data_IF_097573644332
#
_entry.id   IF_097573644332
#
_cell.length_a   1.000
_cell.length_b   1.000
_cell.length_c   1.000
_cell.angle_alpha   90.00
_cell.angle_beta   90.00
_cell.angle_gamma   90.00
#
_symmetry.space_group_name_H-M   'P 1'
#
loop_
_entity.id
_entity.type
_entity.pdbx_description
1 polymer ?
#
# COMPACT_ATOMS: atom_id res chain seq x y z
N UNK A 1 34.63 -64.48 30.68
CA UNK A 1 34.24 -63.46 31.92
C UNK A 1 34.25 -61.73 30.90
N UNK A 2 33.37 -61.24 30.22
CA UNK A 2 32.97 -60.11 30.07
C UNK A 2 32.56 -59.30 30.47
N UNK A 3 33.69 -58.36 30.78
CA UNK A 3 33.60 -57.09 31.41
C UNK A 3 32.76 -55.60 30.81
N UNK A 4 30.72 -56.29 30.81
CA UNK A 4 29.96 -55.31 30.69
C UNK A 4 30.43 -53.66 31.53
N UNK A 5 31.04 -53.08 30.46
CA UNK A 5 31.24 -51.24 30.98
C UNK A 5 29.71 -50.68 31.40
N UNK A 6 29.37 -50.64 32.49
CA UNK A 6 28.54 -49.84 32.81
C UNK A 6 28.29 -48.62 32.00
N UNK A 7 26.93 -48.32 31.18
CA UNK A 7 26.73 -47.02 30.51
C UNK A 7 26.28 -46.22 31.21
N UNK A 8 26.46 -44.95 32.44
CA UNK A 8 26.49 -44.27 33.16
C UNK A 8 24.97 -43.38 32.89
N UNK A 9 24.61 -42.93 33.53
CA UNK A 9 23.66 -41.77 33.66
C UNK A 9 23.41 -40.78 32.35
N UNK A 10 24.76 -40.09 32.59
CA UNK A 10 25.55 -39.15 31.81
C UNK A 10 25.15 -39.51 30.14
N UNK A 11 25.34 -40.93 29.53
CA UNK A 11 25.27 -41.01 28.11
C UNK A 11 23.97 -41.18 27.43
N UNK A 12 22.61 -41.47 28.75
CA UNK A 12 21.21 -41.54 27.95
C UNK A 12 21.01 -39.66 27.60
N UNK A 13 21.16 -39.54 28.77
CA UNK A 13 21.20 -37.51 28.73
C UNK A 13 21.66 -37.30 27.83
N UNK A 14 22.78 -37.29 27.30
CA UNK A 14 23.48 -36.59 26.13
C UNK A 14 22.67 -37.17 24.72
N UNK A 15 22.13 -38.41 24.84
CA UNK A 15 21.77 -38.62 23.03
C UNK A 15 20.24 -38.11 23.42
N UNK A 16 19.63 -38.17 24.65
CA UNK A 16 18.37 -37.29 24.77
C UNK A 16 18.50 -36.05 24.39
N UNK A 17 19.40 -35.42 24.71
CA UNK A 17 19.54 -33.89 23.93
C UNK A 17 19.87 -33.71 22.74
N UNK A 18 20.80 -34.03 22.30
CA UNK A 18 20.66 -34.21 20.74
C UNK A 18 19.77 -34.24 20.32
N UNK A 19 18.57 -35.71 20.20
CA UNK A 19 17.69 -36.07 19.78
C UNK A 19 16.68 -34.87 20.01
N UNK A 20 16.21 -33.60 20.85
CA UNK A 20 15.58 -32.71 20.87
C UNK A 20 16.06 -31.55 20.71
N UNK A 21 17.32 -31.03 19.95
CA UNK A 21 18.01 -30.08 19.53
C UNK A 21 17.79 -30.50 18.01
N UNK A 22 17.58 -31.93 17.85
CA UNK A 22 17.58 -32.23 16.68
C UNK A 22 15.97 -32.26 15.78
N UNK A 23 15.21 -31.98 16.75
CA UNK A 23 13.69 -31.79 17.12
C UNK A 23 13.67 -30.62 16.59
N UNK A 24 14.40 -29.60 17.25
CA UNK A 24 13.98 -28.23 17.61
C UNK A 24 14.30 -27.76 16.33
N UNK A 25 15.62 -27.79 15.58
CA UNK A 25 16.54 -27.57 14.11
C UNK A 25 15.46 -27.80 13.28
N UNK A 26 15.08 -28.95 13.37
CA UNK A 26 13.99 -29.94 12.41
C UNK A 26 12.71 -28.99 12.14
N UNK A 27 12.49 -28.41 13.52
CA UNK A 27 10.95 -27.95 13.17
C UNK A 27 10.93 -25.90 12.93
N UNK A 28 12.18 -25.40 13.23
CA UNK A 28 12.60 -23.90 13.01
C UNK A 28 12.36 -23.78 11.89
N UNK A 29 13.71 -24.40 10.94
CA UNK A 29 14.42 -24.10 10.36
C UNK A 29 13.39 -23.79 8.71
N UNK A 30 12.13 -24.83 8.87
CA UNK A 30 11.03 -24.18 7.85
C UNK A 30 10.44 -23.24 8.15
N UNK A 31 9.66 -23.10 9.24
CA UNK A 31 9.61 -21.52 9.78
C UNK A 31 10.02 -20.58 9.44
N UNK A 32 11.39 -20.91 9.62
CA UNK A 32 12.36 -19.35 8.89
C UNK A 32 12.41 -19.40 7.66
N UNK A 33 12.47 -20.20 7.00
CA UNK A 33 12.66 -20.16 5.48
C UNK A 33 11.15 -19.41 4.97
N UNK A 34 10.35 -20.11 5.49
CA UNK A 34 8.90 -19.42 5.23
C UNK A 34 8.99 -17.82 5.14
N UNK A 35 9.48 -17.30 6.57
CA UNK A 35 9.09 -16.05 6.95
C UNK A 35 9.84 -15.31 6.25
N UNK A 36 11.32 -15.74 5.80
CA UNK A 36 12.75 -14.99 4.90
C UNK A 36 12.13 -15.08 3.60
N UNK A 37 11.06 -16.31 3.21
CA UNK A 37 10.79 -16.58 1.92
C UNK A 37 9.62 -15.36 1.31
N UNK A 38 9.11 -15.15 2.69
CA UNK A 38 7.23 -14.02 2.14
C UNK A 38 7.89 -12.96 2.51
N UNK A 39 8.80 -12.50 3.06
CA UNK A 39 9.73 -10.95 3.10
C UNK A 39 10.22 -10.90 2.42
N UNK A 40 10.81 -11.98 1.50
CA UNK A 40 11.27 -11.46 -0.05
C UNK A 40 10.55 -11.08 -0.89
N UNK A 41 9.57 -12.04 -1.12
CA UNK A 41 8.08 -11.89 -2.12
C UNK A 41 7.33 -10.61 -2.00
N UNK A 42 7.23 -10.17 -0.74
CA UNK A 42 6.89 -8.75 -0.46
C UNK A 42 7.49 -7.89 -0.99
N UNK A 43 8.68 -8.09 -0.21
CA UNK A 43 9.83 -6.91 -0.78
C UNK A 43 9.68 -6.88 -2.54
N UNK A 44 10.16 -7.41 -3.18
CA UNK A 44 9.72 -7.55 -4.28
C UNK A 44 8.37 -7.34 -5.18
N UNK A 45 7.36 -7.59 -4.81
CA UNK A 45 5.70 -7.36 -4.87
C UNK A 45 5.53 -5.91 -4.64
N UNK A 46 5.92 -5.13 -3.43
CA UNK A 46 6.04 -4.16 -2.90
C UNK A 46 6.72 -3.23 -3.93
N UNK A 47 7.99 -3.11 -4.21
CA UNK A 47 8.61 -2.69 -5.27
C UNK A 47 8.10 -2.23 -6.54
N UNK A 48 8.25 -3.65 -6.67
CA UNK A 48 7.02 -3.68 -8.22
C UNK A 48 6.14 -2.79 -8.36
N UNK A 49 4.97 -2.84 -6.97
CA UNK A 49 4.01 -2.02 -7.23
C UNK A 49 4.15 -0.21 -7.18
N UNK A 50 5.49 -0.01 -6.43
CA UNK A 50 5.45 1.32 -6.44
C UNK A 50 6.71 1.76 -7.54
N UNK A 51 7.17 1.16 -8.52
CA UNK A 51 7.54 1.79 -9.89
C UNK A 51 6.34 1.31 -10.53
N UNK A 52 5.73 0.65 -10.53
CA UNK A 52 4.27 0.93 -11.48
C UNK A 52 3.57 2.25 -11.03
N UNK A 53 3.73 2.23 -9.66
CA UNK A 53 3.37 3.67 -9.05
C UNK A 53 3.55 4.43 -10.03
N UNK A 54 4.81 5.36 -9.67
CA UNK A 54 5.82 5.90 -10.36
C UNK A 54 5.29 5.95 -11.84
N UNK A 55 5.52 5.13 -12.46
CA UNK A 55 5.19 5.02 -13.86
C UNK A 55 3.98 5.97 -14.27
N UNK A 56 2.74 5.56 -13.41
CA UNK A 56 1.61 5.60 -13.78
C UNK A 56 1.29 7.23 -13.23
N UNK A 57 1.91 7.85 -12.29
CA UNK A 57 1.96 9.12 -11.78
C UNK A 57 2.47 9.98 -13.47
N UNK A 58 3.18 9.81 -13.98
CA UNK A 58 4.06 10.56 -15.11
C UNK A 58 2.93 11.27 -15.75
N UNK A 59 2.30 10.41 -16.67
CA UNK A 59 0.99 10.62 -17.53
C UNK A 59 0.22 11.80 -16.97
N UNK A 60 -0.51 11.19 -15.68
CA UNK A 60 -1.75 12.40 -15.31
C UNK A 60 -0.54 13.77 -14.54
N UNK A 61 0.91 13.53 -14.13
CA UNK A 61 1.55 15.08 -14.20
C UNK A 61 1.42 15.82 -15.33
N UNK A 62 1.75 15.61 -16.54
CA UNK A 62 2.11 15.82 -18.23
C UNK A 62 0.65 16.52 -18.38
N UNK A 63 -0.42 15.97 -18.15
CA UNK A 63 -2.00 16.02 -18.44
C UNK A 63 -2.28 17.27 -17.77
N UNK A 64 -2.40 16.98 -16.06
CA UNK A 64 -2.73 18.10 -15.31
C UNK A 64 -1.72 19.82 -15.84
N UNK A 65 -0.60 19.90 -15.76
CA UNK A 65 0.32 20.43 -16.18
C UNK A 65 -0.57 21.54 -17.58
N UNK A 66 -0.66 20.37 -18.48
CA UNK A 66 -1.42 21.01 -20.09
C UNK A 66 -2.97 21.38 -19.83
N UNK A 67 -2.96 21.32 -19.45
CA UNK A 67 -5.08 21.26 -18.55
C UNK A 67 -5.03 22.87 -17.61
N UNK A 68 -3.66 22.75 -16.82
CA UNK A 68 -3.07 23.79 -16.11
C UNK A 68 -2.93 25.26 -16.82
N UNK A 69 -2.08 24.92 -17.67
CA UNK A 69 -1.67 26.21 -18.63
C UNK A 69 -2.67 26.57 -19.82
N UNK A 70 -3.53 25.62 -20.56
CA UNK A 70 -5.08 25.77 -21.00
C UNK A 70 -6.07 26.67 -20.08
N UNK A 71 -6.30 26.21 -18.56
CA UNK A 71 -7.22 27.05 -17.83
C UNK A 71 -6.85 28.62 -18.03
N UNK A 72 -5.25 28.90 -17.46
CA UNK A 72 -4.56 29.83 -17.31
C UNK A 72 -4.53 31.15 -18.35
N UNK A 73 -4.06 30.12 -19.35
CA UNK A 73 -4.75 30.93 -20.93
C UNK A 73 -5.95 31.57 -20.82
N UNK A 74 -6.81 30.80 -20.48
CA UNK A 74 -8.75 31.15 -20.16
C UNK A 74 -8.89 32.21 -19.61
N UNK A 75 -8.09 32.41 -17.99
CA UNK A 75 -8.34 33.33 -17.34
C UNK A 75 -7.67 34.25 -17.59
N UNK A 76 -6.33 34.66 -17.80
CA UNK A 76 -5.88 35.63 -18.10
C UNK A 76 -6.15 36.44 -19.13
N UNK A 77 -7.08 36.44 -19.81
CA UNK A 77 -8.24 37.13 -21.12
C UNK A 77 -9.05 37.59 -20.19
N UNK A 78 -9.33 37.68 -18.86
CA UNK A 78 -10.75 38.21 -18.29
C UNK A 78 -10.54 38.11 -16.72
N UNK A 79 -11.06 39.30 -16.53
CA UNK A 79 -11.00 39.98 -14.88
C UNK A 79 -11.98 39.52 -14.42
N UNK A 80 -12.12 38.85 -13.13
CA UNK A 80 -13.11 37.85 -12.24
C UNK A 80 -13.83 36.62 -12.72
N UNK A 81 -12.84 35.62 -13.61
CA UNK A 81 -13.22 34.41 -14.29
C UNK A 81 -14.58 33.90 -14.89
N UNK A 82 -14.15 33.08 -15.43
CA UNK A 82 -15.33 33.08 -16.62
C UNK A 82 -16.47 32.68 -15.86
N UNK A 83 -16.92 32.18 -15.21
CA UNK A 83 -18.04 32.22 -14.73
C UNK A 83 -19.23 33.76 -13.85
N UNK A 84 -18.07 34.11 -13.43
CA UNK A 84 -18.44 35.56 -12.95
C UNK A 84 -18.59 36.47 -14.28
N UNK A 85 -17.96 36.40 -14.96
CA UNK A 85 -18.10 37.47 -16.47
C UNK A 85 -19.21 36.47 -17.46
N UNK A 86 -19.98 35.35 -17.02
CA UNK A 86 -20.84 34.86 -17.71
C UNK A 86 -22.36 35.78 -16.96
N UNK A 87 -21.78 35.49 -15.43
CA UNK A 87 -23.43 36.05 -15.03
C UNK A 87 -23.19 37.59 -15.25
N UNK A 88 -21.99 38.37 -15.22
CA UNK A 88 -21.93 39.96 -15.24
C UNK A 88 -23.04 40.12 -16.76
N UNK A 89 -22.13 39.41 -17.75
CA UNK A 89 -22.90 39.41 -19.15
C UNK A 89 -24.53 39.35 -18.86
N UNK A 90 -24.89 37.85 -18.68
CA UNK A 90 -26.01 37.87 -18.17
C UNK A 90 -27.08 39.08 -17.66
N UNK A 91 -26.92 39.55 -16.38
CA UNK A 91 -27.08 40.27 -15.75
C UNK A 91 -27.42 41.62 -16.18
N UNK A 92 -26.30 41.79 -16.95
CA UNK A 92 -26.08 43.11 -18.33
C UNK A 92 -26.87 43.56 -19.34
N UNK A 93 -27.15 42.30 -19.79
CA UNK A 93 -27.89 41.88 -21.48
C UNK A 93 -29.48 41.90 -21.31
N UNK A 94 -29.86 41.03 -19.46
CA UNK A 94 -31.03 40.74 -19.71
C UNK A 94 -32.41 41.79 -19.59
N UNK A 95 -31.89 42.83 -19.38
CA UNK A 95 -32.93 43.99 -18.77
C UNK A 95 -32.75 44.76 -20.38
N UNK A 96 -31.98 45.08 -21.58
CA UNK A 96 -32.25 44.70 -22.92
C UNK A 96 -33.22 44.40 -23.33
N UNK A 97 -33.43 42.74 -23.15
CA UNK A 97 -34.23 42.00 -23.57
C UNK A 97 -35.95 42.29 -23.17
N UNK A 98 -35.98 43.14 -22.29
CA UNK A 98 -37.17 43.43 -21.69
C UNK A 98 -37.64 44.88 -22.13
N UNK A 99 -36.81 44.99 -22.92
CA UNK A 99 -37.19 46.76 -23.53
C UNK A 99 -37.93 46.35 -24.80
N UNK A 100 -39.17 47.36 -24.68
CA UNK A 100 -40.41 46.74 -26.12
C UNK A 100 -39.75 48.02 -27.01
N UNK A 101 -38.73 48.89 -27.09
CA UNK A 101 -38.72 49.24 -28.27
C UNK A 101 -37.01 48.99 -29.20
N UNK A 102 -36.61 47.35 -28.35
CA UNK A 102 -35.51 46.98 -29.45
C UNK A 102 -36.12 46.09 -30.62
N UNK A 103 -35.65 46.07 -31.42
CA UNK A 103 -36.01 45.09 -32.47
C UNK A 103 -35.66 44.28 -32.57
N UNK A 104 -36.18 43.44 -33.04
CA UNK A 104 -36.40 41.74 -33.21
C UNK A 104 -34.81 40.81 -33.41
N UNK A 105 -33.83 41.73 -34.16
CA UNK A 105 -33.00 41.66 -34.76
C UNK A 105 -31.76 41.82 -33.64
N UNK A 106 -32.35 42.74 -33.08
CA UNK A 106 -31.55 43.28 -31.92
C UNK A 106 -31.41 42.08 -30.65
N UNK A 107 -32.64 42.00 -30.49
CA UNK A 107 -32.96 40.93 -29.38
C UNK A 107 -32.54 39.00 -29.80
N UNK A 108 -32.32 39.04 -31.08
CA UNK A 108 -31.63 37.71 -31.27
C UNK A 108 -30.17 37.83 -31.44
N UNK A 109 -29.68 39.28 -31.88
CA UNK A 109 -28.24 39.39 -31.45
C UNK A 109 -27.72 38.65 -29.77
N UNK A 110 -28.68 39.50 -29.43
CA UNK A 110 -28.24 39.61 -27.06
C UNK A 110 -28.31 38.39 -26.99
N UNK A 111 -29.57 37.45 -27.49
CA UNK A 111 -29.50 35.93 -26.85
C UNK A 111 -28.36 35.39 -27.64
N UNK A 112 -27.93 35.58 -28.64
CA UNK A 112 -26.82 34.60 -29.55
C UNK A 112 -25.39 34.72 -28.47
N UNK A 113 -25.31 36.19 -28.34
CA UNK A 113 -24.40 36.34 -27.45
C UNK A 113 -24.20 35.52 -26.01
N UNK A 114 -25.45 36.03 -25.37
CA UNK A 114 -25.77 35.03 -23.78
C UNK A 114 -25.24 33.68 -24.14
N UNK A 115 -26.03 33.19 -25.25
CA UNK A 115 -25.86 31.56 -25.38
C UNK A 115 -24.44 31.41 -26.06
N UNK A 116 -23.83 32.10 -26.47
CA UNK A 116 -21.67 31.72 -26.92
C UNK A 116 -21.30 32.17 -25.63
N UNK A 117 -21.62 32.80 -24.73
CA UNK A 117 -21.26 33.06 -23.03
C UNK A 117 -21.22 31.64 -22.66
N UNK A 118 -22.27 31.10 -22.68
CA UNK A 118 -23.23 29.82 -21.71
C UNK A 118 -21.97 28.48 -22.26
N UNK A 119 -21.74 28.46 -23.84
CA UNK A 119 -21.13 27.32 -24.24
C UNK A 119 -20.04 27.76 -23.80
N UNK A 120 -19.29 28.56 -23.59
CA UNK A 120 -17.43 28.91 -23.49
C UNK A 120 -17.40 29.40 -21.97
N UNK A 121 -18.27 28.76 -21.34
CA UNK A 121 -18.28 28.44 -19.84
C UNK A 121 -18.09 26.90 -19.37
N UNK A 122 -19.54 26.15 -20.41
CA UNK A 122 -19.54 25.30 -20.22
C UNK A 122 -18.39 23.85 -20.87
N UNK A 123 -17.61 24.79 -21.93
CA UNK A 123 -16.21 24.25 -22.31
C UNK A 123 -14.84 23.93 -21.14
N UNK A 124 -15.07 25.22 -20.99
CA UNK A 124 -14.37 25.40 -19.61
C UNK A 124 -14.33 24.42 -18.15
N UNK A 125 -15.55 24.48 -18.06
CA UNK A 125 -16.16 23.39 -16.87
C UNK A 125 -15.58 21.94 -17.87
N UNK A 126 -16.19 21.94 -18.62
CA UNK A 126 -15.11 19.99 -19.10
C UNK A 126 -13.89 20.04 -19.26
N UNK A 127 -13.64 21.49 -19.21
CA UNK A 127 -11.96 21.10 -19.25
C UNK A 127 -11.16 21.09 -18.10
N UNK A 128 -11.64 21.72 -17.07
CA UNK A 128 -11.41 21.62 -15.64
C UNK A 128 -11.98 19.93 -14.84
N UNK A 129 -13.25 19.56 -15.14
CA UNK A 129 -13.44 18.41 -14.94
C UNK A 129 -12.65 17.42 -14.89
N UNK A 130 -11.59 17.18 -15.39
CA UNK A 130 -10.37 16.47 -15.61
C UNK A 130 -9.29 16.73 -14.94
N UNK A 131 -9.03 18.01 -14.84
CA UNK A 131 -7.98 18.54 -13.74
C UNK A 131 -8.45 17.60 -12.22
N UNK A 132 -9.67 17.79 -11.81
CA UNK A 132 -9.89 17.08 -10.68
C UNK A 132 -9.92 15.41 -10.54
N UNK A 133 -10.17 15.20 -11.55
CA UNK A 133 -10.11 13.30 -12.10
C UNK A 133 -8.30 12.91 -11.96
N UNK A 134 -7.36 13.87 -12.88
CA UNK A 134 -6.11 13.05 -12.70
C UNK A 134 -5.87 13.85 -11.61
N UNK A 135 -5.80 14.81 -10.64
CA UNK A 135 -5.29 15.32 -9.35
C UNK A 135 -5.27 14.00 -8.23
N UNK A 136 -6.98 13.80 -8.37
CA UNK A 136 -7.63 12.04 -7.46
C UNK A 136 -6.86 11.30 -8.07
N UNK A 137 -6.33 10.68 -9.01
CA UNK A 137 -5.57 9.66 -9.54
C UNK A 137 -4.34 9.65 -8.86
N UNK A 138 -3.81 10.98 -9.05
CA UNK A 138 -2.40 10.69 -8.50
C UNK A 138 -2.32 10.98 -6.98
N UNK A 139 -3.41 11.40 -6.22
CA UNK A 139 -3.36 11.33 -4.62
C UNK A 139 -3.65 9.75 -4.48
N UNK A 140 -4.62 8.77 -5.03
CA UNK A 140 -4.88 7.26 -4.94
C UNK A 140 -3.13 6.60 -5.27
N UNK A 141 -2.34 7.07 -6.49
CA UNK A 141 -1.34 6.61 -6.39
C UNK A 141 -0.20 6.78 -5.42
N UNK A 142 0.01 8.08 -4.91
CA UNK A 142 1.13 8.82 -3.54
C UNK A 142 0.39 7.43 -2.65
N UNK A 143 -1.14 7.50 -2.26
CA UNK A 143 -1.17 6.52 -1.47
C UNK A 143 -0.96 5.04 -1.52
N UNK A 144 -0.71 4.47 -2.18
CA UNK A 144 -0.38 3.15 -2.90
C UNK A 144 1.28 3.20 -2.84
N UNK A 145 1.52 4.15 -2.97
CA UNK A 145 3.50 3.94 -2.65
C UNK A 145 3.70 4.29 -1.35
N UNK A 146 2.49 5.28 -0.90
CA UNK A 146 3.25 5.27 0.92
C UNK A 146 2.43 4.14 1.71
N UNK A 147 1.96 3.12 1.06
CA UNK A 147 1.85 1.59 1.44
C UNK A 147 3.06 0.90 1.13
N UNK A 148 3.35 1.03 0.07
CA UNK A 148 4.46 0.32 -0.51
C UNK A 148 5.64 1.01 -0.13
N UNK A 149 6.35 1.62 1.30
CA UNK A 149 7.01 1.70 1.83
C UNK A 149 6.98 1.44 2.97
N UNK A 150 6.23 0.90 3.53
CA UNK A 150 5.74 0.08 4.88
C UNK A 150 6.32 -1.04 4.85
N UNK A 151 6.09 -1.50 3.81
CA UNK A 151 7.26 -2.98 3.87
C UNK A 151 8.63 -2.51 4.11
N UNK A 152 9.13 -1.60 4.02
CA UNK A 152 10.41 -1.82 4.56
C UNK A 152 10.55 -2.14 5.71
N UNK A 153 9.91 -1.06 7.00
CA UNK A 153 9.68 -1.80 8.58
C UNK A 153 9.26 -3.23 8.45
N UNK A 154 7.83 -3.88 7.79
CA UNK A 154 8.01 -4.85 7.73
C UNK A 154 9.09 -5.78 7.82
N UNK A 155 9.58 -5.73 6.86
CA UNK A 155 11.17 -6.19 6.45
C UNK A 155 12.06 -6.19 7.59
N UNK A 156 12.57 -5.27 8.10
CA UNK A 156 13.18 -4.66 9.34
C UNK A 156 12.15 -5.67 10.47
N UNK A 157 11.31 -5.83 10.59
CA UNK A 157 10.71 -6.56 11.29
C UNK A 157 10.98 -7.82 11.77
N UNK A 158 10.58 -8.34 10.55
CA UNK A 158 10.84 -10.04 10.66
C UNK A 158 12.29 -9.99 10.11
N UNK A 159 13.09 -9.46 9.81
CA UNK A 159 14.95 -9.77 10.10
C UNK A 159 14.97 -9.74 11.31
N UNK A 160 14.48 -8.80 12.40
CA UNK A 160 14.88 -8.71 13.73
C UNK A 160 14.71 -9.73 14.66
N UNK A 161 13.33 -10.10 14.19
CA UNK A 161 12.51 -11.52 14.82
C UNK A 161 13.07 -12.79 14.44
N UNK A 162 13.45 -12.96 13.14
CA UNK A 162 14.19 -14.28 13.00
C UNK A 162 16.37 -14.31 13.64
N UNK A 163 16.55 -13.01 13.38
CA UNK A 163 18.35 -12.88 14.29
C UNK A 163 17.85 -13.11 15.72
N UNK A 164 16.54 -12.35 16.06
CA UNK A 164 16.65 -13.46 17.85
C UNK A 164 16.35 -14.41 17.93
N UNK A 165 15.61 -15.06 16.78
CA UNK A 165 14.77 -16.51 17.34
C UNK A 165 16.64 -17.50 16.68
N UNK A 166 16.83 -16.80 15.88
CA UNK A 166 18.45 -17.60 15.84
C UNK A 166 19.35 -17.45 16.85
N UNK A 167 19.63 -16.36 17.68
CA UNK A 167 20.40 -16.09 18.68
C UNK A 167 19.99 -16.75 20.04
N UNK A 168 18.81 -16.92 20.10
CA UNK A 168 17.93 -17.56 21.42
C UNK A 168 18.27 -19.13 20.75
N UNK A 169 18.38 -19.51 20.05
CA UNK A 169 18.65 -20.89 19.04
C UNK A 169 20.34 -21.58 19.67
N UNK A 170 21.37 -20.47 19.15
CA UNK A 170 22.53 -20.99 19.91
C UNK A 170 22.86 -20.54 20.91
N UNK A 171 22.27 -19.69 21.82
CA UNK A 171 22.29 -19.83 23.34
C UNK A 171 21.56 -21.42 23.85
N UNK A 172 20.67 -22.19 23.04
CA UNK A 172 19.94 -22.95 23.48
C UNK A 172 21.23 -24.56 23.42
N UNK A 173 21.76 -24.23 22.09
CA UNK A 173 22.65 -25.11 22.08
C UNK A 173 24.53 -24.94 23.02
N UNK A 174 24.56 -23.63 22.77
CA UNK A 174 25.90 -23.31 24.26
C UNK A 174 25.63 -23.21 25.40
N UNK A 175 24.22 -24.07 25.89
CA UNK A 175 24.33 -24.11 27.28
C UNK A 175 24.28 -25.29 27.27
N UNK A 176 25.62 -25.47 28.43
CA UNK A 176 26.00 -27.10 28.72
C UNK A 176 25.04 -26.96 30.33
N UNK A 177 24.75 -27.88 30.22
CA UNK A 177 23.73 -28.06 31.68
C UNK A 177 22.31 -27.58 31.36
N UNK A 178 21.85 -26.64 30.75
CA UNK A 178 20.38 -26.16 31.03
C UNK A 178 19.63 -27.26 30.43
N UNK A 179 18.20 -27.42 30.66
CA UNK A 179 17.36 -28.27 30.01
C UNK A 179 16.90 -27.31 28.73
N UNK A 180 17.10 -28.21 27.25
CA UNK A 180 17.01 -27.37 25.96
C UNK A 180 15.25 -27.22 25.97
N UNK A 181 14.43 -26.73 25.43
CA UNK A 181 13.35 -26.27 25.87
C UNK A 181 12.70 -27.43 24.25
N UNK A 182 11.57 -27.60 24.53
CA UNK A 182 10.55 -28.38 23.65
C UNK A 182 10.21 -27.67 22.57
N UNK A 183 10.19 -28.24 21.29
CA UNK A 183 9.57 -27.42 19.67
C UNK A 183 8.62 -27.03 20.13
N UNK A 184 7.73 -27.34 20.41
CA UNK A 184 5.71 -26.94 21.40
C UNK A 184 6.39 -25.76 21.89
N UNK A 185 7.14 -25.73 22.96
CA UNK A 185 6.82 -24.00 23.72
C UNK A 185 8.31 -23.38 23.11
N UNK A 186 8.65 -23.54 22.55
CA UNK A 186 9.76 -22.66 21.54
C UNK A 186 8.72 -21.93 20.72
N UNK A 187 7.68 -22.89 19.72
CA UNK A 187 6.88 -22.10 18.80
C UNK A 187 5.84 -21.48 19.48
N UNK A 188 5.38 -21.76 20.78
CA UNK A 188 4.26 -20.50 21.37
C UNK A 188 5.44 -19.40 21.53
N UNK A 189 6.34 -18.99 22.02
CA UNK A 189 7.11 -18.23 21.97
C UNK A 189 7.35 -17.36 21.07
N UNK A 190 7.86 -18.01 19.65
CA UNK A 190 7.95 -17.72 18.57
C UNK A 190 6.56 -16.87 17.83
N UNK A 191 5.04 -17.61 18.41
CA UNK A 191 4.33 -17.02 17.53
C UNK A 191 3.62 -16.10 18.89
N UNK A 192 4.15 -15.70 20.06
CA UNK A 192 3.63 -15.05 20.94
C UNK A 192 4.33 -13.11 20.47
N UNK A 193 5.51 -13.09 19.43
CA UNK A 193 6.50 -12.18 19.03
C UNK A 193 5.86 -11.64 17.81
N UNK A 194 4.75 -12.47 17.29
CA UNK A 194 3.85 -12.12 15.95
C UNK A 194 3.19 -10.44 15.83
N UNK A 195 3.23 -9.80 15.46
CA UNK A 195 2.53 -8.34 15.40
C UNK A 195 1.79 -8.59 14.40
N UNK A 196 1.96 -8.97 12.89
CA UNK A 196 1.17 -9.56 11.92
C UNK A 196 0.21 -10.48 11.63
N UNK A 197 -0.96 -10.65 10.70
CA UNK A 197 -1.28 -11.90 10.56
C UNK A 197 -0.29 -12.84 9.87
N UNK A 198 0.03 -12.31 8.79
CA UNK A 198 0.78 -13.11 7.89
C UNK A 198 1.96 -13.94 8.33
N UNK A 199 2.52 -13.31 9.64
CA UNK A 199 3.66 -14.46 10.50
C UNK A 199 3.25 -15.36 11.10
N UNK A 200 1.31 -15.48 11.55
CA UNK A 200 1.07 -16.64 11.97
C UNK A 200 0.95 -17.55 10.87
N UNK A 201 0.08 -16.97 9.74
CA UNK A 201 -0.14 -18.09 8.77
C UNK A 201 0.81 -18.68 8.30
N UNK A 202 2.28 -17.99 8.09
CA UNK A 202 3.33 -18.60 7.73
C UNK A 202 4.15 -19.62 8.59
N UNK A 203 3.80 -19.04 10.12
CA UNK A 203 4.24 -19.94 11.06
C UNK A 203 3.51 -21.40 11.02
N UNK A 204 1.67 -22.01 10.64
CA UNK A 204 1.26 -22.76 10.88
C UNK A 204 1.60 -23.10 9.62
N UNK A 205 2.39 -23.17 8.28
CA UNK A 205 2.57 -23.66 7.35
C UNK A 205 1.46 -24.52 6.94
N UNK A 206 0.58 -24.38 6.31
CA UNK A 206 -0.25 -25.23 5.23
C UNK A 206 -1.24 -26.36 6.51
N UNK A 207 -2.24 -25.73 6.82
CA UNK A 207 -3.92 -26.50 7.00
C UNK A 207 -4.54 -25.73 6.24
N UNK A 208 -4.33 -24.77 5.30
CA UNK A 208 -5.25 -24.43 4.25
C UNK A 208 -4.51 -24.56 2.85
N UNK A 209 -4.52 -25.96 2.19
CA UNK A 209 -5.06 -26.25 0.97
C UNK A 209 -6.15 -26.35 0.28
N UNK A 210 -6.93 -25.67 0.83
CA UNK A 210 -8.40 -25.18 0.85
C UNK A 210 -9.44 -24.04 0.68
N UNK A 211 -8.67 -22.60 0.98
CA UNK A 211 -8.75 -21.69 1.32
C UNK A 211 -9.06 -20.60 0.44
N UNK A 212 -9.76 -20.12 -0.18
CA UNK A 212 -9.99 -19.50 -1.46
C UNK A 212 -9.16 -17.84 -1.16
N UNK A 213 -8.17 -17.08 -1.96
CA UNK A 213 -7.65 -15.79 -1.07
C UNK A 213 -8.65 -14.99 -1.11
N UNK A 214 -8.57 -14.32 0.40
CA UNK A 214 -9.63 -13.66 0.59
C UNK A 214 -8.83 -12.09 0.25
N UNK A 215 -9.54 -10.96 0.49
CA UNK A 215 -9.18 -9.82 0.20
C UNK A 215 -8.11 -9.49 1.05
N UNK A 216 -6.77 -9.26 1.01
CA UNK A 216 -5.77 -8.84 1.57
C UNK A 216 -6.12 -7.59 2.85
N UNK A 217 -6.92 -7.59 3.76
CA UNK A 217 -6.99 -7.20 4.87
C UNK A 217 -5.26 -6.59 5.64
N UNK A 218 -4.90 -5.34 5.23
CA UNK A 218 -3.87 -4.98 6.01
C UNK A 218 -4.60 -4.24 7.53
N UNK A 219 -4.66 -4.90 8.21
CA UNK A 219 -4.83 -4.56 9.79
C UNK A 219 -4.05 -3.17 10.21
N UNK A 220 -4.44 -2.20 10.00
CA UNK A 220 -3.63 -1.11 10.66
C UNK A 220 -3.25 -0.87 12.01
N UNK A 221 -2.87 -1.09 12.71
CA UNK A 221 -2.49 -0.53 14.11
C UNK A 221 -1.75 0.81 14.28
#
# INVERSE_FOLDING_TARGET
MQNGIPLGPGSTQAVTQAAVLLELCAGLLPVWQRHLAASRAQSEAAVAQMLQAFSDIGPHINMAERQSQQINDALSQTDGGVAGLAHGCERALRPLLQDANISDSARDAIERVIGMVHRSVDALEQIAKPFQHETQMVAEQVERMYIGFQYQDRISQMMALLEGDMTRLQEALAGHGAPTPLLQDWLVQLESRYAMAEQRENHDGVKNEAATPGPNETTFF
#
